data_IF_194267328834
#
_entry.id   IF_194267328834
#
_cell.length_a   1.000
_cell.length_b   1.000
_cell.length_c   1.000
_cell.angle_alpha   90.00
_cell.angle_beta   90.00
_cell.angle_gamma   90.00
#
_symmetry.space_group_name_H-M   'P 1'
#
loop_
_entity.id
_entity.type
_entity.pdbx_description
1 polymer ?
#
# COMPACT_ATOMS: atom_id res chain seq x y z
N UNK A 1 -2.26 6.54 -0.49
CA UNK A 1 -1.76 7.13 -0.58
C UNK A 1 -0.11 7.29 -0.38
N UNK A 2 0.99 7.35 -0.88
CA UNK A 2 2.38 7.01 -0.98
C UNK A 2 3.72 8.19 -1.00
N UNK A 3 4.75 8.23 -0.28
CA UNK A 3 5.67 9.32 -0.29
C UNK A 3 6.41 8.63 -1.70
N UNK A 4 6.25 9.00 -2.69
CA UNK A 4 7.83 8.73 -3.81
C UNK A 4 8.34 8.98 -4.08
N UNK A 5 9.70 9.35 -3.98
CA UNK A 5 10.82 10.28 -3.73
C UNK A 5 11.16 9.89 -5.53
N UNK A 6 10.49 10.17 -6.62
CA UNK A 6 11.08 10.89 -8.03
C UNK A 6 9.83 11.89 -8.73
N UNK A 7 10.45 13.16 -8.20
CA UNK A 7 9.59 13.94 -8.63
C UNK A 7 9.44 13.97 -10.63
N UNK A 8 8.30 13.95 -10.86
CA UNK A 8 7.97 14.20 -11.98
C UNK A 8 8.22 12.56 -12.89
N UNK A 9 9.01 11.72 -12.83
CA UNK A 9 9.18 10.14 -12.75
C UNK A 9 8.10 9.41 -12.93
N UNK A 10 7.31 8.95 -13.67
CA UNK A 10 5.83 7.72 -13.91
C UNK A 10 6.60 6.62 -12.92
N UNK A 11 5.93 6.06 -11.95
CA UNK A 11 6.37 4.91 -11.74
C UNK A 11 5.58 4.38 -11.49
N UNK A 12 5.75 3.24 -11.93
CA UNK A 12 4.32 1.93 -12.10
C UNK A 12 4.90 0.52 -10.60
N UNK A 13 3.40 0.61 -10.21
CA UNK A 13 3.34 0.11 -8.90
C UNK A 13 2.03 -1.19 -8.97
N UNK A 14 2.38 -1.61 -8.49
CA UNK A 14 1.74 -2.77 -7.95
C UNK A 14 1.17 -3.10 -6.66
N UNK A 15 -0.55 -3.61 -6.31
CA UNK A 15 -0.73 -4.11 -5.28
C UNK A 15 -1.41 -5.63 -5.10
N UNK A 16 -0.84 -6.06 -4.06
CA UNK A 16 -1.10 -7.77 -4.08
C UNK A 16 -2.04 -7.80 -2.50
N UNK A 17 -2.74 -8.71 -2.78
CA UNK A 17 -3.97 -9.08 -1.46
C UNK A 17 -3.30 -10.98 -1.26
N UNK A 18 -3.09 -11.71 0.11
CA UNK A 18 -2.59 -12.49 0.35
C UNK A 18 -4.17 -13.06 0.12
N UNK A 19 -4.33 -14.35 -0.82
CA UNK A 19 -5.17 -15.26 -0.65
C UNK A 19 -6.14 -15.46 0.60
N UNK A 20 -5.58 -15.72 1.99
CA UNK A 20 -6.05 -16.77 3.05
C UNK A 20 -6.44 -15.84 3.91
N UNK A 21 -7.22 -14.38 4.16
CA UNK A 21 -7.27 -13.47 5.26
C UNK A 21 -6.35 -14.07 6.59
N UNK A 22 -5.13 -13.76 5.91
CA UNK A 22 -4.06 -14.60 6.89
C UNK A 22 -3.36 -13.10 7.54
N UNK A 23 -2.25 -13.04 8.23
CA UNK A 23 -1.10 -12.04 8.60
C UNK A 23 0.23 -13.02 7.83
N UNK A 24 0.70 -12.14 7.23
CA UNK A 24 2.14 -12.35 6.18
C UNK A 24 3.40 -12.96 7.13
N UNK A 25 3.60 -12.72 8.41
CA UNK A 25 4.65 -13.34 9.06
C UNK A 25 4.95 -14.65 9.70
N UNK A 26 3.90 -15.18 10.02
CA UNK A 26 3.18 -16.22 10.71
C UNK A 26 3.68 -17.76 9.83
N UNK A 27 3.89 -17.73 8.39
CA UNK A 27 4.05 -18.95 8.18
C UNK A 27 5.14 -18.71 7.06
N UNK A 28 5.78 -17.96 6.54
CA UNK A 28 7.21 -17.81 5.19
C UNK A 28 6.47 -17.54 4.19
N UNK A 29 4.98 -17.20 4.08
CA UNK A 29 4.28 -16.90 3.04
C UNK A 29 4.46 -15.29 2.62
N UNK A 30 5.09 -14.57 3.29
CA UNK A 30 5.35 -13.18 2.74
C UNK A 30 6.25 -12.80 1.26
N UNK A 31 7.07 -14.07 1.09
CA UNK A 31 8.22 -14.42 -0.09
C UNK A 31 7.53 -15.44 -1.23
N UNK A 32 6.09 -15.97 -1.09
CA UNK A 32 5.87 -17.04 -1.81
C UNK A 32 4.54 -16.51 -2.78
N UNK A 33 5.28 -16.17 -4.17
CA UNK A 33 3.94 -15.43 -5.14
C UNK A 33 2.75 -16.16 -5.43
N UNK A 34 2.78 -17.34 -5.10
CA UNK A 34 2.12 -18.01 -5.47
C UNK A 34 0.79 -18.03 -4.11
N UNK A 35 0.82 -17.25 -3.20
CA UNK A 35 -0.40 -16.93 -1.98
C UNK A 35 -0.85 -15.56 -2.27
N UNK A 36 -0.08 -15.00 -3.22
CA UNK A 36 -0.69 -13.71 -3.99
C UNK A 36 -1.02 -13.62 -4.78
N UNK A 37 -2.07 -12.71 -4.95
CA UNK A 37 -3.28 -12.15 -6.41
C UNK A 37 -2.87 -10.95 -6.44
N UNK A 38 -2.70 -10.31 -7.54
CA UNK A 38 -2.55 -9.07 -7.87
C UNK A 38 -3.94 -8.37 -7.91
N UNK A 39 -4.23 -7.49 -7.25
CA UNK A 39 -5.63 -6.68 -7.19
C UNK A 39 -5.19 -5.11 -7.97
N UNK A 40 -4.14 -4.84 -8.46
CA UNK A 40 -4.18 -3.73 -9.20
C UNK A 40 -2.82 -3.24 -9.23
N UNK A 41 -2.60 -2.84 -10.20
CA UNK A 41 -1.57 -1.69 -11.41
C UNK A 41 -1.79 -0.57 -11.67
N UNK A 42 -0.74 0.84 -11.15
CA UNK A 42 -0.83 1.83 -11.66
C UNK A 42 0.30 2.52 -11.77
N UNK A 43 0.03 3.39 -12.74
CA UNK A 43 1.54 4.56 -13.08
C UNK A 43 0.93 5.44 -12.36
N UNK A 44 2.18 5.72 -10.76
CA UNK A 44 1.67 7.35 -10.13
C UNK A 44 3.13 8.32 -10.47
N UNK A 45 3.11 9.37 -11.24
CA UNK A 45 3.73 10.57 -11.00
C UNK A 45 4.23 10.63 -9.46
N UNK A 46 5.63 10.59 -8.83
CA UNK A 46 6.09 11.17 -7.71
C UNK A 46 5.81 13.03 -7.56
N UNK A 47 5.34 13.09 -6.66
CA UNK A 47 4.95 14.71 -6.63
C UNK A 47 5.99 15.56 -5.75
N UNK A 48 7.41 14.31 -6.06
CA UNK A 48 8.81 14.74 -5.14
C UNK A 48 8.89 14.42 -3.36
N UNK A 49 10.01 15.15 -3.31
CA UNK A 49 10.33 14.02 -1.68
C UNK A 49 9.15 14.53 -0.54
N UNK A 50 8.74 13.88 0.26
CA UNK A 50 7.39 14.19 1.01
C UNK A 50 6.72 14.13 0.66
N UNK A 51 6.14 14.37 -1.03
CA UNK A 51 4.68 14.62 -1.16
C UNK A 51 3.87 13.10 -1.14
N UNK A 52 2.86 13.47 -0.90
CA UNK A 52 1.89 12.28 -1.47
C UNK A 52 1.60 12.27 -2.34
N UNK A 53 1.67 10.83 -3.44
CA UNK A 53 1.01 10.52 -4.11
C UNK A 53 0.01 9.75 -4.32
N UNK A 54 -1.45 9.85 -4.74
CA UNK A 54 -2.69 8.98 -5.04
C UNK A 54 -2.26 7.84 -5.73
N UNK A 55 -2.75 6.85 -5.06
CA UNK A 55 -2.54 5.39 -5.64
C UNK A 55 -4.54 5.58 -6.41
N UNK A 56 -4.42 5.53 -7.58
CA UNK A 56 -6.28 5.68 -7.99
C UNK A 56 -6.45 4.57 -9.08
N UNK A 57 -7.13 4.34 -9.40
CA UNK A 57 -7.62 3.26 -10.29
C UNK A 57 -7.67 1.45 -10.44
N UNK A 58 -7.31 1.44 -8.70
CA UNK A 58 -7.84 -0.04 -8.64
C UNK A 58 -9.32 -0.24 -8.07
N UNK A 59 -9.91 -1.30 -8.29
CA UNK A 59 -11.04 -1.77 -7.78
C UNK A 59 -11.01 -1.73 -5.89
N UNK A 60 -12.41 -1.10 -5.40
CA UNK A 60 -12.35 -1.07 -3.68
C UNK A 60 -12.05 -2.67 -3.60
N UNK A 61 -11.47 -3.30 -2.36
CA UNK A 61 -11.32 -4.22 -1.84
C UNK A 61 -12.24 -4.44 -0.84
N UNK A 62 -13.17 -5.67 -0.80
CA UNK A 62 -14.11 -5.30 0.56
C UNK A 62 -13.11 -5.83 1.54
N UNK A 63 -13.39 -5.42 2.89
CA UNK A 63 -12.88 -6.21 4.33
C UNK A 63 -13.70 -5.67 4.72
N UNK A 64 -14.48 -7.35 5.58
CA UNK A 64 -15.50 -7.84 6.33
C UNK A 64 -14.98 -7.74 8.03
N UNK A 65 -16.02 -7.82 8.48
CA UNK A 65 -15.68 -7.29 10.28
C UNK A 65 -15.07 -8.59 10.48
N UNK A 66 -14.26 -8.78 11.53
CA UNK A 66 -13.46 -9.95 12.03
C UNK A 66 -12.27 -10.91 11.14
N UNK A 67 -12.08 -10.18 10.35
CA UNK A 67 -11.46 -10.38 9.13
C UNK A 67 -9.88 -9.90 8.95
N UNK A 68 -8.93 -10.97 9.29
CA UNK A 68 -7.36 -10.15 8.71
C UNK A 68 -6.73 -10.26 7.25
N UNK A 69 -6.91 -8.54 6.69
CA UNK A 69 -6.35 -8.52 5.31
C UNK A 69 -4.53 -8.29 5.35
N UNK A 70 -4.06 -8.55 4.44
CA UNK A 70 -2.24 -8.28 4.08
C UNK A 70 -2.22 -7.93 2.49
N UNK A 71 -1.80 -6.77 2.83
CA UNK A 71 -1.74 -5.88 1.05
C UNK A 71 0.06 -5.98 1.14
N UNK A 72 0.23 -5.89 -0.44
CA UNK A 72 1.82 -6.18 -0.41
C UNK A 72 1.61 -4.95 -1.88
N UNK A 73 2.39 -3.80 -1.50
CA UNK A 73 2.07 -2.75 -2.29
C UNK A 73 4.09 -2.73 -2.50
N UNK A 74 4.30 -2.17 -4.08
CA UNK A 74 5.69 -2.53 -4.39
C UNK A 74 5.56 -1.52 -5.81
N UNK A 75 6.63 -1.54 -6.53
CA UNK A 75 7.52 -0.78 -7.33
C UNK A 75 7.60 -2.06 -8.43
N UNK A 76 7.50 -2.19 -9.69
CA UNK A 76 7.80 -2.55 -11.02
C UNK A 76 9.16 -2.64 -11.37
N UNK A 77 9.54 -3.46 -10.94
CA UNK A 77 11.03 -3.08 -11.42
C UNK A 77 12.35 -3.18 -10.43
N UNK A 78 12.07 -2.90 -8.79
CA UNK A 78 12.87 -2.76 -7.86
C UNK A 78 13.20 -1.70 -7.58
N UNK A 79 13.91 -1.03 -6.40
CA UNK A 79 14.26 0.30 -5.60
C UNK A 79 15.35 1.14 -6.35
N UNK A 80 15.60 0.37 -8.33
CA UNK A 80 16.53 0.99 -8.96
C UNK A 80 16.56 2.41 -9.41
N UNK A 81 15.23 3.17 -9.63
CA UNK A 81 15.80 4.30 -9.91
C UNK A 81 14.18 4.92 -9.66
N UNK A 82 13.89 5.72 -8.32
CA UNK A 82 13.10 6.69 -8.38
C UNK A 82 11.78 6.24 -7.48
N UNK A 83 11.33 5.14 -7.45
CA UNK A 83 10.02 4.87 -6.43
C UNK A 83 10.46 4.06 -5.24
N UNK A 84 11.03 4.42 -4.42
CA UNK A 84 11.31 4.08 -3.23
C UNK A 84 9.77 4.17 -2.45
N UNK A 85 9.10 2.84 -1.93
CA UNK A 85 8.24 2.99 -0.55
C UNK A 85 9.35 3.11 0.54
N UNK A 86 9.50 4.24 1.40
CA UNK A 86 9.17 4.38 2.50
C UNK A 86 9.02 3.19 3.42
N UNK A 87 9.56 3.07 4.46
CA UNK A 87 8.80 2.41 5.53
C UNK A 87 9.58 2.83 6.74
N UNK A 88 9.32 2.45 8.43
CA UNK A 88 9.94 2.51 9.56
C UNK A 88 10.11 1.67 9.68
N UNK A 89 11.58 1.56 10.85
CA UNK A 89 11.31 0.33 11.65
C UNK A 89 10.30 -0.19 12.89
N UNK A 90 9.88 -1.39 12.44
CA UNK A 90 8.65 -1.78 13.33
C UNK A 90 9.28 -1.89 14.46
N UNK A 91 8.43 -1.99 15.89
CA UNK A 91 8.54 -2.84 16.90
C UNK A 91 8.63 -4.36 17.52
N UNK A 92 7.21 -4.69 16.90
CA UNK A 92 6.60 -5.89 16.93
C UNK A 92 5.96 -6.36 15.76
N UNK A 93 6.02 -7.43 15.25
CA UNK A 93 5.02 -8.10 14.62
C UNK A 93 3.95 -8.15 15.12
N UNK A 94 2.52 -7.27 14.45
CA UNK A 94 1.42 -7.55 14.90
C UNK A 94 0.62 -6.47 15.73
N UNK A 95 1.87 -5.52 16.21
CA UNK A 95 2.00 -4.41 17.20
C UNK A 95 0.82 -3.59 16.44
N UNK A 96 0.03 -2.44 17.29
CA UNK A 96 -1.34 -1.87 16.57
C UNK A 96 -0.06 -0.58 15.79
N UNK A 97 -0.65 -0.30 15.04
CA UNK A 97 0.03 1.10 14.76
C UNK A 97 -1.06 1.89 14.90
N UNK A 98 -2.40 2.04 14.44
CA UNK A 98 -3.36 2.82 13.91
C UNK A 98 -4.58 2.05 14.25
N UNK A 99 -5.68 2.46 14.79
CA UNK A 99 -6.98 1.42 15.30
C UNK A 99 -7.83 3.22 15.46
N UNK A 100 -8.96 2.56 14.36
CA UNK A 100 -10.49 2.98 15.20
C UNK A 100 -11.78 2.08 15.16
N UNK A 101 -12.93 2.85 15.34
CA UNK A 101 -14.16 1.79 15.54
C UNK A 101 -14.32 0.79 14.16
N UNK A 102 -13.65 0.84 13.53
CA UNK A 102 -14.09 -0.12 12.14
C UNK A 102 -12.63 -0.87 11.64
N UNK A 103 -11.41 -0.13 11.64
CA UNK A 103 -10.32 -0.51 11.36
C UNK A 103 -9.46 -0.82 12.30
N UNK A 104 -8.50 -1.98 12.07
CA UNK A 104 -7.27 -2.33 13.31
C UNK A 104 -6.35 -2.38 11.74
N UNK A 105 -5.00 -1.19 11.62
CA UNK A 105 -3.89 -1.76 11.20
C UNK A 105 -2.53 -2.09 11.74
N UNK A 106 -1.68 -2.97 12.16
CA UNK A 106 -1.11 -3.79 12.22
C UNK A 106 0.46 -3.57 11.86
N UNK A 107 1.30 -3.51 12.53
CA UNK A 107 3.07 -3.45 12.11
C UNK A 107 2.94 -4.66 10.84
N UNK A 108 3.82 -4.26 9.63
CA UNK A 108 4.16 -5.49 8.79
C UNK A 108 5.08 -6.01 8.87
N UNK A 109 5.92 -6.51 7.22
CA UNK A 109 7.31 -6.36 7.00
C UNK A 109 7.28 -5.41 6.19
N UNK A 110 8.77 -5.30 5.45
CA UNK A 110 9.19 -4.59 4.48
C UNK A 110 9.77 -6.57 3.62
N UNK A 111 9.14 -6.39 2.15
CA UNK A 111 9.59 -7.44 1.65
C UNK A 111 9.90 -6.77 -0.12
N UNK A 112 11.25 -7.48 -0.42
CA UNK A 112 11.75 -6.71 -1.38
C UNK A 112 11.12 -7.58 -2.76
N UNK A 113 10.93 -6.69 -3.96
CA UNK A 113 10.29 -6.89 -4.84
C UNK A 113 11.17 -7.99 -5.66
N UNK A 114 10.42 -9.21 -6.59
CA UNK A 114 9.07 -9.23 -6.45
C UNK A 114 8.62 -10.09 -5.12
N UNK A 115 9.01 -10.99 -4.33
CA UNK A 115 8.69 -11.67 -3.30
C UNK A 115 9.99 -12.01 -2.80
N UNK A 116 11.51 -11.25 -2.62
CA UNK A 116 12.40 -11.31 -1.96
C UNK A 116 12.28 -11.79 -0.59
N UNK A 117 13.85 -11.27 0.08
CA UNK A 117 14.17 -11.16 1.15
C UNK A 117 13.08 -10.10 1.74
N UNK A 118 12.79 -11.20 3.36
CA UNK A 118 11.72 -10.08 4.06
C UNK A 118 12.25 -9.57 5.33
N UNK A 119 12.00 -7.95 5.51
CA UNK A 119 12.53 -7.43 6.87
C UNK A 119 11.43 -6.93 7.86
N UNK A 120 11.62 -7.97 8.89
CA UNK A 120 10.56 -7.80 10.12
C UNK A 120 10.76 -7.34 11.47
N UNK A 121 10.31 -6.53 12.05
CA UNK A 121 9.11 -5.87 11.48
C UNK A 121 9.04 -4.09 10.38
N UNK A 122 8.24 -4.06 9.96
CA UNK A 122 8.55 -2.64 9.59
C UNK A 122 6.77 -2.05 9.48
N UNK A 123 6.97 -0.94 9.53
CA UNK A 123 5.97 0.04 9.24
C UNK A 123 5.68 0.92 8.09
N UNK A 124 4.56 0.98 7.46
CA UNK A 124 4.28 1.37 6.23
C UNK A 124 4.04 2.72 6.33
N UNK A 125 4.68 3.43 6.06
CA UNK A 125 4.78 4.93 6.10
C UNK A 125 3.53 5.82 5.37
N UNK A 126 2.66 4.83 4.45
CA UNK A 126 2.14 5.77 3.43
C UNK A 126 0.81 6.16 4.36
N UNK A 127 -0.62 6.16 3.67
CA UNK A 127 -2.27 5.93 4.45
C UNK A 127 -2.59 5.43 3.26
N UNK A 128 -3.67 4.63 4.17
CA UNK A 128 -5.01 3.46 3.67
C UNK A 128 -6.10 4.27 3.68
N UNK A 129 -7.10 4.83 2.81
CA UNK A 129 -8.29 5.54 3.12
C UNK A 129 -9.20 4.11 2.93
N UNK A 130 -9.97 4.08 3.63
CA UNK A 130 -11.36 3.29 3.33
C UNK A 130 -12.75 3.96 3.67
N UNK A 131 -13.79 2.99 3.76
CA UNK A 131 -15.24 4.17 4.06
C UNK A 131 -15.83 2.69 4.82
N UNK A 132 -17.01 2.94 6.05
CA UNK A 132 -17.70 2.08 5.96
C UNK A 132 -18.78 1.74 5.19
N UNK A 133 -19.11 0.24 4.94
CA UNK A 133 -20.12 -0.26 3.77
C UNK A 133 -19.78 0.48 2.21
N UNK A 134 -20.47 -0.42 1.80
CA UNK A 134 -19.79 -0.11 0.03
C UNK A 134 -20.73 0.28 -0.48
N UNK A 135 -21.58 1.71 0.10
CA UNK A 135 -22.90 2.53 -0.12
C UNK A 135 -22.31 3.97 -0.36
N UNK A 136 -21.31 4.39 0.59
CA UNK A 136 -20.41 5.52 0.23
C UNK A 136 -18.87 5.99 0.16
N UNK A 137 -18.15 5.29 -0.36
CA UNK A 137 -16.97 5.53 -0.61
C UNK A 137 -17.63 6.81 -1.59
N UNK A 138 -17.65 8.50 -0.87
CA UNK A 138 -17.36 9.50 -2.11
C UNK A 138 -16.48 8.95 -3.21
N UNK A 139 -16.65 9.25 -4.46
CA UNK A 139 -15.66 9.25 -5.76
C UNK A 139 -15.11 10.38 -5.05
N UNK A 140 -13.35 10.17 -5.13
CA UNK A 140 -12.73 11.57 -4.53
C UNK A 140 -12.66 12.69 -5.58
N UNK A 141 -13.94 13.38 -5.48
CA UNK A 141 -14.16 14.92 -6.18
C UNK A 141 -13.29 16.03 -5.75
N UNK A 142 -12.28 15.32 -4.97
CA UNK A 142 -11.06 16.44 -4.67
C UNK A 142 -10.77 16.47 -5.98
N UNK A 143 -11.22 17.70 -7.15
CA UNK A 143 -11.18 18.06 -8.22
C UNK A 143 -9.43 18.35 -8.65
N UNK A 144 -9.79 18.29 -9.98
CA UNK A 144 -8.58 19.05 -10.54
C UNK A 144 -8.93 20.41 -10.16
N UNK A 145 -8.37 21.32 -9.29
CA UNK A 145 -7.85 22.49 -9.54
C UNK A 145 -7.27 22.82 -10.97
N UNK A 146 -8.55 23.26 -11.72
CA UNK A 146 -7.72 23.76 -12.66
C UNK A 146 -6.52 24.85 -12.48
N UNK A 147 -5.59 24.55 -13.25
CA UNK A 147 -4.11 25.64 -13.29
C UNK A 147 -4.57 26.24 -14.00
N UNK A 148 -5.35 27.37 -14.16
CA UNK A 148 -5.65 28.53 -14.46
C UNK A 148 -4.36 29.24 -14.92
N UNK A 149 -3.73 29.20 -16.28
CA UNK A 149 -2.57 29.40 -17.06
C UNK A 149 -2.97 31.42 -17.14
N UNK A 150 -2.12 32.21 -16.22
CA UNK A 150 -2.16 33.21 -17.07
C UNK A 150 -1.19 33.65 -17.79
#
# INVERSE_FOLDING_TARGET
>A
HLNVDAEGVPVAMEVWKLRRNQYHSDNGLANAPSQWTMIGDVVVRGRGRYCRSHLTGFEPVPIHKGTLNAFYITTKGGLGFGGQIVYTTGRQLRAIVVQDEYAVTLEGSKVVFPFGDVEDPAQFNGQVNYCPGLDGCPEDERGEEEEEEE
#
